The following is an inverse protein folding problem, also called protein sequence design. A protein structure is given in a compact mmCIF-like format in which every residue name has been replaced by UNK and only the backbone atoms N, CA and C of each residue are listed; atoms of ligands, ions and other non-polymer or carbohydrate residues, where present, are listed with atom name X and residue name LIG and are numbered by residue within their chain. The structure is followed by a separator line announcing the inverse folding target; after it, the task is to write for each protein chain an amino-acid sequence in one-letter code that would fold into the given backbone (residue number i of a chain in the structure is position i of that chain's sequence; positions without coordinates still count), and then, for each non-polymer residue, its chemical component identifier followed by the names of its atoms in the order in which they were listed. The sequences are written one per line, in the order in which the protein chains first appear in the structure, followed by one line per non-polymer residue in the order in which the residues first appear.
data_IF_348427439752
#
_entry.id   IF_348427439752
#
_cell.length_a   1.000
_cell.length_b   1.000
_cell.length_c   1.000
_cell.angle_alpha   90.00
_cell.angle_beta   90.00
_cell.angle_gamma   90.00
#
_symmetry.space_group_name_H-M   'P 1'
#
loop_
_entity.id
_entity.type
_entity.pdbx_description
1 polymer ?
#
# COMPACT_ATOMS: atom_id res chain seq x y z
N UNK A 1 -2.11 -26.74 12.05
CA UNK A 1 -1.45 -26.36 10.99
C UNK A 1 -2.13 -26.65 9.96
N UNK A 2 -3.13 -27.47 9.47
CA UNK A 2 -3.90 -27.78 8.63
C UNK A 2 -4.35 -27.28 7.73
N UNK A 3 -4.83 -25.89 8.33
CA UNK A 3 -5.79 -24.91 7.91
C UNK A 3 -5.32 -23.41 6.86
N UNK A 4 -3.59 -23.83 6.65
CA UNK A 4 -3.31 -22.24 6.11
C UNK A 4 -2.14 -22.95 4.99
N UNK A 5 -2.56 -23.80 4.31
CA UNK A 5 -2.03 -24.67 3.43
C UNK A 5 -2.76 -24.27 1.63
N UNK A 6 -4.02 -24.25 2.00
CA UNK A 6 -4.35 -23.88 1.15
C UNK A 6 -4.37 -22.21 0.67
N UNK A 7 -4.87 -21.73 1.91
CA UNK A 7 -4.25 -20.07 1.59
C UNK A 7 -2.83 -19.68 1.04
N UNK A 8 -1.67 -20.30 1.72
CA UNK A 8 -0.52 -20.07 1.23
C UNK A 8 -0.41 -20.54 -0.07
N UNK A 9 -0.97 -21.50 -0.44
CA UNK A 9 -1.01 -22.41 -1.90
C UNK A 9 -1.74 -21.52 -3.02
N UNK A 10 -2.59 -20.79 -2.78
CA UNK A 10 -3.86 -19.90 -3.12
C UNK A 10 -3.23 -18.13 -3.86
N UNK A 11 -2.22 -17.26 -2.52
CA UNK A 11 -1.43 -16.77 -2.61
C UNK A 11 0.02 -16.93 -3.32
N UNK A 12 0.74 -18.19 -3.63
CA UNK A 12 1.87 -18.54 -4.29
C UNK A 12 1.62 -18.79 -5.90
N UNK A 13 0.43 -19.28 -5.90
CA UNK A 13 -0.10 -19.40 -7.73
C UNK A 13 -0.65 -18.15 -8.28
N UNK A 14 -1.01 -17.50 -7.35
CA UNK A 14 -1.91 -16.18 -7.79
C UNK A 14 0.13 -15.17 -8.11
N UNK A 15 0.80 -15.18 -6.92
CA UNK A 15 2.13 -14.75 -7.34
C UNK A 15 2.70 -15.12 -8.60
N UNK A 16 2.52 -16.21 -9.00
CA UNK A 16 3.17 -17.15 -9.88
C UNK A 16 2.46 -16.63 -10.98
N UNK A 17 0.97 -16.43 -10.98
CA UNK A 17 0.79 -16.03 -12.42
C UNK A 17 0.60 -14.84 -12.57
N UNK A 18 1.08 -13.44 -11.47
CA UNK A 18 1.62 -12.45 -11.78
C UNK A 18 2.66 -12.18 -12.17
N UNK A 19 3.86 -13.15 -11.70
CA UNK A 19 5.35 -13.20 -12.43
C UNK A 19 5.35 -13.81 -13.76
N UNK A 20 4.48 -14.69 -14.04
CA UNK A 20 4.22 -15.25 -15.46
C UNK A 20 3.95 -13.88 -16.37
N UNK A 21 2.49 -12.84 -16.23
CA UNK A 21 2.04 -12.20 -16.29
C UNK A 21 2.75 -10.74 -16.48
N UNK A 22 4.05 -10.54 -15.84
CA UNK A 22 4.67 -9.85 -15.57
C UNK A 22 5.64 -9.58 -17.23
N UNK A 23 6.40 -10.74 -16.81
CA UNK A 23 7.39 -11.55 -18.02
C UNK A 23 6.89 -11.04 -19.64
N UNK A 24 5.43 -12.00 -19.66
CA UNK A 24 4.72 -11.96 -20.65
C UNK A 24 4.48 -10.21 -21.25
N UNK A 25 3.99 -9.29 -20.53
CA UNK A 25 3.58 -7.88 -20.77
C UNK A 25 4.81 -7.45 -20.70
N UNK A 26 5.98 -8.04 -20.38
CA UNK A 26 7.46 -6.98 -20.13
C UNK A 26 7.27 -6.03 -19.10
N UNK A 27 5.94 -5.90 -17.79
CA UNK A 27 5.89 -4.95 -17.22
C UNK A 27 7.26 -4.75 -16.14
N UNK A 28 7.31 -3.22 -15.90
CA UNK A 28 8.49 -2.84 -14.99
C UNK A 28 7.84 -3.17 -12.84
N UNK A 29 7.17 -3.77 -12.97
CA UNK A 29 6.87 -3.97 -11.83
C UNK A 29 7.00 -5.29 -11.80
N UNK A 30 7.39 -6.32 -10.30
CA UNK A 30 7.42 -6.97 -9.68
C UNK A 30 6.26 -8.11 -9.59
N UNK A 31 6.53 -9.31 -10.25
CA UNK A 31 5.47 -10.38 -10.31
C UNK A 31 4.52 -10.05 -8.73
N UNK A 32 5.37 -10.17 -8.45
CA UNK A 32 4.45 -9.86 -6.79
C UNK A 32 2.91 -8.90 -6.51
N UNK A 33 3.59 -7.90 -7.21
CA UNK A 33 2.58 -6.48 -6.93
C UNK A 33 1.56 -6.99 -8.33
N UNK A 34 1.53 -7.67 -9.13
CA UNK A 34 1.18 -8.16 -10.31
C UNK A 34 0.02 -9.32 -9.42
N UNK A 35 0.82 -10.57 -8.93
CA UNK A 35 0.12 -11.11 -8.37
C UNK A 35 -0.91 -10.71 -6.92
N UNK A 36 -0.51 -9.43 -6.36
CA UNK A 36 -1.43 -8.80 -5.33
C UNK A 36 -2.52 -8.26 -6.15
N UNK A 37 -2.63 -7.59 -7.40
CA UNK A 37 -3.66 -7.19 -8.32
C UNK A 37 -4.47 -8.48 -8.82
N UNK A 38 -3.97 -9.03 -8.87
CA UNK A 38 -4.77 -9.98 -9.31
C UNK A 38 -5.78 -10.48 -8.46
N UNK A 39 -4.88 -11.56 -7.33
CA UNK A 39 -6.03 -12.10 -6.08
C UNK A 39 -6.90 -10.73 -5.95
N UNK A 40 -6.55 -9.28 -5.65
CA UNK A 40 -7.70 -8.37 -5.50
C UNK A 40 -8.61 -8.04 -6.67
N UNK A 41 -8.52 -8.35 -7.72
CA UNK A 41 -9.79 -8.63 -8.88
C UNK A 41 -10.28 -10.08 -8.21
N UNK A 42 -9.80 -11.04 -8.72
CA UNK A 42 -10.66 -12.15 -7.75
C UNK A 42 -11.60 -12.04 -6.68
N UNK A 43 -10.69 -11.39 -5.70
CA UNK A 43 -11.75 -11.39 -4.36
C UNK A 43 -12.82 -10.44 -4.71
N UNK A 44 -12.56 -9.61 -5.51
CA UNK A 44 -13.53 -8.49 -5.83
C UNK A 44 -15.19 -9.20 -6.58
N UNK A 45 -14.70 -10.20 -7.35
CA UNK A 45 -15.68 -10.67 -8.13
C UNK A 45 -16.45 -11.76 -7.08
N UNK A 46 -16.05 -12.44 -5.68
CA UNK A 46 -16.47 -13.09 -4.92
C UNK A 46 -17.04 -12.06 -3.64
N UNK A 47 -17.44 -11.00 -4.15
CA UNK A 47 -18.17 -10.38 -3.21
C UNK A 47 -17.31 -9.81 -2.10
N UNK A 48 -16.59 -10.02 -1.86
CA UNK A 48 -15.48 -9.71 -0.66
C UNK A 48 -15.16 -10.92 0.33
N UNK A 49 -15.90 -12.18 0.05
CA UNK A 49 -15.67 -13.44 0.14
C UNK A 49 -14.64 -14.37 0.41
N UNK A 50 -13.87 -13.75 1.85
CA UNK A 50 -12.40 -13.89 1.55
C UNK A 50 -11.81 -15.22 2.86
N UNK A 51 -11.78 -16.36 2.26
CA UNK A 51 -11.42 -17.81 2.86
C UNK A 51 -10.59 -17.38 4.19
N UNK A 52 -11.24 -18.31 5.08
CA UNK A 52 -10.31 -18.37 6.56
C UNK A 52 -8.99 -18.58 6.34
N UNK A 53 -8.47 -19.28 5.43
CA UNK A 53 -7.16 -20.17 5.24
C UNK A 53 -6.60 -18.95 4.79
N UNK A 54 -7.38 -18.17 3.84
CA UNK A 54 -6.12 -17.11 3.01
C UNK A 54 -5.83 -16.04 3.87
N UNK A 55 -6.84 -15.58 4.65
CA UNK A 55 -6.39 -14.47 6.18
C UNK A 55 -5.24 -15.26 7.34
N UNK A 56 -5.33 -16.09 6.97
CA UNK A 56 -4.64 -16.33 8.09
C UNK A 56 -3.00 -16.94 7.30
N UNK A 57 -3.11 -17.31 6.14
CA UNK A 57 -1.73 -17.22 5.65
C UNK A 57 -1.26 -15.90 5.39
N UNK A 58 -1.46 -15.00 4.97
CA UNK A 58 -1.65 -13.58 4.63
C UNK A 58 -1.11 -12.91 6.18
N UNK A 59 -1.72 -13.55 7.37
CA UNK A 59 -1.27 -12.42 8.38
C UNK A 59 -0.05 -13.40 8.63
N UNK A 60 0.41 -14.84 8.57
CA UNK A 60 1.23 -15.09 9.27
C UNK A 60 2.77 -14.32 8.03
N UNK A 61 2.75 -14.58 6.74
CA UNK A 61 3.15 -14.05 6.05
C UNK A 61 3.69 -12.24 6.09
N UNK A 62 2.91 -11.82 6.66
CA UNK A 62 3.12 -10.42 6.83
C UNK A 62 3.57 -10.17 8.48
N UNK A 63 3.74 -10.70 9.68
CA UNK A 63 4.30 -11.25 10.53
C UNK A 63 5.87 -11.38 10.36
N UNK A 64 6.27 -11.74 9.45
CA UNK A 64 7.94 -12.21 9.15
C UNK A 64 8.00 -11.58 7.56
N UNK A 65 7.45 -10.55 7.41
CA UNK A 65 7.67 -9.61 6.99
C UNK A 65 9.23 -8.73 6.47
N UNK A 66 9.75 -8.47 7.84
CA UNK A 66 11.15 -8.27 7.74
C UNK A 66 11.97 -8.96 6.84
N UNK A 67 11.99 -10.29 7.10
CA UNK A 67 12.75 -11.52 6.33
C UNK A 67 12.93 -11.35 4.99
N UNK A 68 10.95 -11.23 4.45
CA UNK A 68 11.12 -10.77 3.05
C UNK A 68 11.84 -9.84 2.80
N UNK A 69 11.32 -9.12 2.94
CA UNK A 69 12.41 -7.70 2.66
C UNK A 69 13.93 -7.31 2.65
N UNK A 70 14.50 -8.58 3.54
CA UNK A 70 15.85 -8.43 3.24
C UNK A 70 16.48 -9.41 1.97
N UNK A 71 15.91 -9.79 1.24
CA UNK A 71 16.56 -10.07 0.09
C UNK A 71 16.14 -9.25 -0.63
N UNK A 72 15.00 -8.31 -0.82
CA UNK A 72 14.95 -7.46 -1.32
C UNK A 72 15.76 -6.41 -1.73
N UNK A 73 16.18 -6.43 0.16
CA UNK A 73 17.11 -5.29 -0.18
C UNK A 73 18.26 -5.36 -0.47
N UNK A 74 19.08 -6.93 -0.02
CA UNK A 74 20.57 -7.16 -0.83
C UNK A 74 20.86 -7.43 -2.22
N UNK A 75 19.53 -7.47 -2.62
CA UNK A 75 19.36 -7.44 -3.99
C UNK A 75 19.58 -5.69 -4.94
N UNK A 76 19.62 -5.16 -3.76
CA UNK A 76 19.61 -3.68 -4.41
C UNK A 76 21.04 -3.02 -4.07
N UNK A 77 21.74 -3.46 -2.85
CA UNK A 77 22.73 -3.53 -2.57
C UNK A 77 23.90 -4.26 -3.46
N UNK A 78 23.44 -5.55 -3.84
CA UNK A 78 24.26 -5.97 -5.00
C UNK A 78 23.85 -5.20 -6.44
N UNK A 79 23.89 -3.96 -6.69
CA UNK A 79 24.42 -3.51 -7.49
C UNK A 79 25.12 -2.12 -7.03
N UNK A 80 25.96 -2.73 -6.05
CA UNK A 80 27.00 -1.68 -5.28
C UNK A 80 28.17 -1.17 -5.70
N UNK A 81 28.55 -1.93 -7.01
CA UNK A 81 29.43 -1.51 -7.96
C UNK A 81 28.93 0.12 -8.86
N UNK A 82 28.07 0.58 -9.28
CA UNK A 82 27.50 1.69 -9.80
C UNK A 82 26.95 2.44 -8.68
N UNK A 83 26.64 1.92 -6.83
CA UNK A 83 26.37 2.96 -5.96
C UNK A 83 27.08 3.25 -5.62
N UNK A 84 28.32 2.57 -5.26
CA UNK A 84 29.20 3.31 -4.58
C UNK A 84 30.12 4.40 -4.52
N UNK A 85 29.99 4.76 -6.32
CA UNK A 85 30.51 6.55 -6.67
C UNK A 85 29.73 7.56 -6.83
N UNK A 86 28.17 7.64 -6.10
CA UNK A 86 27.08 8.53 -5.96
C UNK A 86 26.28 8.08 -4.77
N UNK A 87 26.55 7.17 -3.92
CA UNK A 87 25.86 7.13 -2.76
C UNK A 87 25.38 8.10 -2.10
N UNK A 88 26.08 9.65 -1.60
CA UNK A 88 26.02 10.50 -1.11
C UNK A 88 24.68 11.24 -2.23
N UNK A 89 25.20 11.42 -3.56
CA UNK A 89 24.02 12.37 -4.30
C UNK A 89 22.51 11.56 -4.48
N UNK A 90 22.52 9.88 -4.00
CA UNK A 90 21.16 8.89 -4.16
C UNK A 90 20.93 9.84 -2.35
N UNK A 91 21.29 9.70 -1.61
CA UNK A 91 21.06 10.30 -0.23
C UNK A 91 20.14 11.07 -0.33
N UNK A 92 21.08 12.27 -0.33
CA UNK A 92 20.50 13.61 -0.68
C UNK A 92 19.22 13.80 -1.48
N UNK A 93 19.53 12.86 -2.65
CA UNK A 93 18.09 13.26 -3.65
C UNK A 93 16.82 12.54 -3.11
N UNK A 94 17.18 11.58 -2.44
CA UNK A 94 16.16 10.85 -1.71
C UNK A 94 15.61 11.32 -0.83
N UNK A 95 16.08 12.12 0.44
CA UNK A 95 15.69 13.09 1.51
C UNK A 95 14.97 13.83 0.83
N UNK A 96 15.47 14.56 -0.08
CA UNK A 96 14.55 16.20 -0.69
C UNK A 96 13.78 15.74 -1.63
N UNK A 97 13.61 14.46 -2.03
CA UNK A 97 12.39 14.39 -2.75
C UNK A 97 11.29 13.52 -1.90
N UNK A 98 11.57 13.01 -0.60
CA UNK A 98 10.62 12.72 0.72
C UNK A 98 9.74 13.81 1.17
N UNK A 99 10.84 14.85 1.40
CA UNK A 99 10.39 16.19 1.91
C UNK A 99 9.45 17.51 1.08
N UNK A 100 9.91 16.95 -0.24
CA UNK A 100 9.05 17.74 -1.27
C UNK A 100 7.74 17.64 -1.38
N UNK A 101 7.65 15.74 -1.32
CA UNK A 101 6.49 14.87 -1.31
C UNK A 101 5.64 14.92 -0.57
N UNK A 102 6.16 15.03 0.67
CA UNK A 102 5.53 15.68 2.14
C UNK A 102 4.96 16.83 2.17
N UNK A 103 5.53 17.79 1.92
CA UNK A 103 4.94 19.21 1.34
C UNK A 103 4.02 19.66 0.63
N UNK A 104 4.20 19.12 -0.60
CA UNK A 104 3.31 19.18 -1.56
C UNK A 104 2.00 18.79 -1.36
N UNK A 105 2.42 17.48 -0.85
CA UNK A 105 0.87 16.55 0.19
C UNK A 105 0.20 17.01 0.68
N UNK A 106 1.27 18.03 1.46
CA UNK A 106 0.41 18.64 2.88
C UNK A 106 -0.25 20.17 2.71
N UNK A 107 0.32 20.25 1.48
CA UNK A 107 0.23 21.77 1.04
C UNK A 107 -1.31 21.32 -0.01
N UNK A 108 -1.44 20.18 -1.00
CA UNK A 108 -2.30 20.52 -1.43
C UNK A 108 -3.83 19.24 -0.45
N UNK A 109 -3.75 19.06 0.52
CA UNK A 109 -4.63 18.65 1.40
C UNK A 109 -5.06 19.80 2.10
N UNK A 110 -4.21 20.87 2.88
CA UNK A 110 -4.70 21.70 3.40
C UNK A 110 -5.24 22.91 2.56
N UNK A 111 -4.76 22.98 0.71
CA UNK A 111 -5.68 24.35 -0.10
C UNK A 111 -6.87 23.14 -0.13
N UNK A 112 -7.13 21.93 -0.74
CA UNK A 112 -9.11 21.13 -0.58
C UNK A 112 -9.38 21.28 0.59
N UNK A 113 -8.84 21.59 1.94
CA UNK A 113 -9.57 21.65 2.87
C UNK A 113 -10.01 22.83 3.07
N UNK A 114 -9.04 24.14 3.06
CA UNK A 114 -9.88 25.65 3.14
C UNK A 114 -10.87 26.03 1.89
N UNK A 115 -10.59 24.76 0.87
CA UNK A 115 -11.65 25.39 -0.32
C UNK A 115 -13.19 24.51 0.44
N UNK A 116 -13.14 23.20 0.94
CA UNK A 116 -14.14 22.90 1.17
C UNK A 116 -14.43 23.77 3.08
N UNK A 117 -14.11 24.12 3.26
CA UNK A 117 -14.77 24.95 4.57
C UNK A 117 -15.49 26.59 4.05
N UNK A 118 -14.64 26.61 3.16
CA UNK A 118 -15.24 28.47 2.46
C UNK A 118 -16.39 27.61 1.58
N UNK A 119 -16.05 26.61 0.91
CA UNK A 119 -17.55 26.19 0.29
C UNK A 119 -19.01 25.95 1.20
N UNK A 120 -18.49 24.88 2.68
CA UNK A 120 -19.78 24.83 3.92
C UNK A 120 -20.31 26.18 4.32
N UNK A 121 -19.37 27.04 4.24
CA UNK A 121 -19.64 28.70 4.74
C UNK A 121 -20.84 29.09 3.57
N UNK A 122 -20.45 29.18 2.44
CA UNK A 122 -21.16 29.37 1.47
C UNK A 122 -22.99 29.00 1.16
N UNK A 123 -22.76 27.15 1.43
CA UNK A 123 -23.88 26.45 1.52
C UNK A 123 -24.84 26.66 2.52
N UNK A 124 -24.67 27.70 3.90
CA UNK A 124 -25.90 28.18 4.95
C UNK A 124 -26.41 27.20 5.57
N UNK A 125 -26.02 26.21 5.85
CA UNK A 125 -26.85 25.19 6.79
C UNK A 125 -27.01 25.65 8.43
N UNK A 126 -27.73 26.14 8.85
CA UNK A 126 -27.43 26.63 10.15
C UNK A 126 -28.17 25.19 11.31
N UNK A 127 -27.32 24.13 11.80
CA UNK A 127 -27.82 23.58 12.87
C UNK A 127 -27.62 24.14 13.88
N UNK A 128 -28.54 24.74 14.37
CA UNK A 128 -29.95 23.92 15.33
C UNK A 128 -28.82 23.70 16.45
N UNK A 129 -28.65 23.71 17.86
CA UNK A 129 -29.50 24.46 18.28
C UNK A 129 -30.00 23.55 19.27
N UNK A 130 -30.28 23.02 20.01
CA UNK A 130 -30.30 22.45 21.26
C UNK A 130 -29.35 21.70 22.25
N UNK A 131 -28.75 22.19 23.40
CA UNK A 131 -30.11 22.68 24.41
C UNK A 131 -30.06 21.19 25.36
N UNK A 132 -29.38 21.75 26.27
CA UNK A 132 -30.15 21.00 27.71
C UNK A 132 -30.41 19.54 28.22
N UNK A 133 -29.58 19.26 28.97
CA UNK A 133 -29.66 17.76 29.69
C UNK A 133 -28.57 17.45 30.47
N UNK A 134 -28.11 18.48 31.47
CA UNK A 134 -28.18 18.38 32.99
C UNK A 134 -28.73 17.04 33.57
N UNK A 135 -28.11 16.61 34.54
CA UNK A 135 -28.57 16.41 35.87
C UNK A 135 -28.84 14.57 35.70
N UNK A 136 -28.23 14.28 36.46
CA UNK A 136 -28.41 12.41 37.58
C UNK A 136 -27.12 12.76 38.17
#
# INVERSE_FOLDING_TARGET
MTGYLPGLLALLLCQLAGEALSRLLRAPLPGAVLGLLLMTAILLTLRGRTPKSLVHASRSLIGVLSLLFVPAGVGVISLGKVVAGQTTAMVVALLVSVVITLAATAGAFVATSRWQERRRAATGRPAAGRGGEDAA
#
